data_IF_942537389817
#
_entry.id   IF_942537389817
#
_cell.length_a   1.000
_cell.length_b   1.000
_cell.length_c   1.000
_cell.angle_alpha   90.00
_cell.angle_beta   90.00
_cell.angle_gamma   90.00
#
_symmetry.space_group_name_H-M   'P 1'
#
loop_
_entity.id
_entity.type
_entity.pdbx_description
1 polymer ?
#
# COMPACT_ATOMS: atom_id res chain seq x y z
N UNK A 1 -12.54 6.97 -3.77
CA UNK A 1 -13.31 8.08 -4.32
C UNK A 1 -11.76 9.49 -4.59
N UNK A 2 -12.22 10.00 -5.79
CA UNK A 2 -11.14 9.90 -6.96
C UNK A 2 -11.18 12.33 -6.58
N UNK A 3 -10.88 13.10 -6.04
CA UNK A 3 -11.07 14.47 -5.76
C UNK A 3 -9.93 15.30 -6.45
N UNK A 4 -10.16 15.96 -7.28
CA UNK A 4 -9.81 16.78 -8.28
C UNK A 4 -9.35 18.56 -7.42
N UNK A 5 -8.23 18.57 -7.32
CA UNK A 5 -7.67 20.27 -7.05
C UNK A 5 -6.76 20.77 -7.79
N UNK A 6 -6.85 22.31 -7.76
CA UNK A 6 -6.00 22.75 -8.83
C UNK A 6 -4.30 22.13 -9.52
N UNK A 7 -3.77 21.73 -8.41
CA UNK A 7 -2.03 21.14 -8.54
C UNK A 7 -2.36 19.65 -8.78
N UNK A 8 -3.23 19.13 -8.11
CA UNK A 8 -2.82 17.64 -7.86
C UNK A 8 -4.36 16.86 -7.96
N UNK A 9 -4.54 15.52 -8.09
CA UNK A 9 -5.62 14.64 -7.49
C UNK A 9 -5.33 13.84 -6.71
N UNK A 10 -6.26 13.92 -5.76
CA UNK A 10 -6.67 13.13 -4.30
C UNK A 10 -6.78 11.59 -4.65
N UNK A 11 -6.46 10.82 -4.48
CA UNK A 11 -7.49 9.07 -4.25
C UNK A 11 -7.32 8.87 -2.94
N UNK A 12 -8.10 8.59 -2.68
CA UNK A 12 -8.61 7.73 -1.53
C UNK A 12 -8.97 6.36 -1.61
N UNK A 13 -8.25 5.49 -1.46
CA UNK A 13 -8.53 4.02 -1.28
C UNK A 13 -8.80 2.80 -0.42
N UNK A 14 -9.54 1.79 -0.99
CA UNK A 14 -9.71 0.85 0.31
C UNK A 14 -9.52 -0.31 -0.63
N UNK A 15 -8.31 -1.15 -0.66
CA UNK A 15 -7.93 -2.21 -1.32
C UNK A 15 -8.38 -3.46 -1.06
N UNK A 16 -9.01 -4.09 -1.66
CA UNK A 16 -9.82 -5.84 -1.70
C UNK A 16 -9.42 -6.52 -0.77
N UNK A 17 -9.28 -6.96 0.35
CA UNK A 17 -8.67 -8.14 1.11
C UNK A 17 -8.76 -8.89 0.27
N UNK A 18 -7.62 -10.27 0.15
CA UNK A 18 -7.51 -11.56 -0.64
C UNK A 18 -8.20 -12.27 0.28
N UNK A 19 -8.12 -12.00 1.36
CA UNK A 19 -9.31 -13.16 2.49
C UNK A 19 -8.43 -13.92 3.17
N UNK A 20 -8.52 -14.52 4.41
CA UNK A 20 -7.26 -15.24 4.77
C UNK A 20 -7.37 -16.77 4.11
N UNK A 21 -8.12 -16.62 3.67
CA UNK A 21 -8.22 -18.26 2.49
C UNK A 21 -7.86 -17.66 0.95
N UNK A 22 -7.43 -16.71 0.93
CA UNK A 22 -6.88 -16.04 -0.72
C UNK A 22 -8.07 -16.24 -1.45
N UNK A 23 -9.14 -16.99 -1.07
CA UNK A 23 -10.09 -16.85 -2.74
C UNK A 23 -10.47 -16.09 -3.50
N UNK A 24 -10.18 -14.54 -2.88
CA UNK A 24 -9.84 -13.63 -3.88
C UNK A 24 -9.08 -12.86 -4.19
N UNK A 25 -7.73 -14.10 -3.98
CA UNK A 25 -6.46 -13.42 -4.76
C UNK A 25 -6.48 -13.31 -5.92
N UNK A 26 -7.21 -13.62 -6.89
CA UNK A 26 -6.44 -13.52 -8.23
C UNK A 26 -7.42 -12.10 -8.52
N UNK A 27 -8.65 -11.88 -8.01
CA UNK A 27 -9.82 -10.30 -8.18
C UNK A 27 -9.10 -9.55 -7.80
N UNK A 28 -8.43 -9.38 -6.40
CA UNK A 28 -7.03 -8.64 -5.73
C UNK A 28 -6.21 -8.27 -6.83
N UNK A 29 -5.50 -9.52 -7.57
CA UNK A 29 -4.41 -8.86 -8.91
C UNK A 29 -5.17 -8.43 -9.94
N UNK A 30 -5.99 -8.85 -10.48
CA UNK A 30 -6.89 -7.78 -11.76
C UNK A 30 -7.45 -6.61 -10.88
N UNK A 31 -8.01 -6.18 -9.68
CA UNK A 31 -8.55 -5.28 -9.01
C UNK A 31 -6.85 -4.19 -9.10
N UNK A 32 -6.00 -5.14 -8.60
CA UNK A 32 -4.64 -4.09 -9.03
C UNK A 32 -4.09 -3.15 -9.98
N UNK A 33 -4.56 -4.00 -10.74
CA UNK A 33 -3.79 -3.92 -12.64
C UNK A 33 -4.61 -2.64 -12.83
N UNK A 34 -5.65 -2.62 -12.48
CA UNK A 34 -7.02 -1.74 -13.33
C UNK A 34 -6.68 -0.29 -12.40
N UNK A 35 -6.30 -0.92 -10.75
CA UNK A 35 -6.23 0.23 -10.50
C UNK A 35 -5.02 1.19 -10.67
N UNK A 36 -3.90 0.36 -10.98
CA UNK A 36 -2.90 1.14 -11.70
C UNK A 36 -3.12 1.77 -12.95
N UNK A 37 -3.61 0.92 -13.46
CA UNK A 37 -4.22 1.97 -15.24
C UNK A 37 -4.97 2.99 -14.77
N UNK A 38 -5.95 2.80 -13.70
CA UNK A 38 -6.50 4.60 -13.35
C UNK A 38 -5.75 5.64 -13.03
N UNK A 39 -5.13 5.47 -11.83
CA UNK A 39 -3.93 6.20 -11.55
C UNK A 39 -2.99 7.29 -12.46
N UNK A 40 -2.65 6.04 -13.71
CA UNK A 40 -1.57 6.27 -14.53
C UNK A 40 -2.52 7.08 -15.63
N UNK A 41 -3.68 6.98 -15.63
CA UNK A 41 -4.52 7.83 -16.50
C UNK A 41 -4.65 9.69 -16.07
N UNK A 42 -4.83 9.35 -14.92
CA UNK A 42 -4.80 10.83 -13.53
C UNK A 42 -3.49 11.69 -13.94
N UNK A 43 -2.59 10.48 -14.03
CA UNK A 43 -1.66 11.15 -13.93
C UNK A 43 -0.83 11.91 -15.36
N UNK A 44 -1.75 11.83 -16.45
CA UNK A 44 -1.33 12.36 -17.58
C UNK A 44 -1.54 14.27 -17.47
N UNK A 45 -2.76 14.21 -16.91
CA UNK A 45 -3.20 15.25 -16.72
C UNK A 45 -2.29 16.33 -15.56
N UNK A 46 -2.55 15.58 -13.90
CA UNK A 46 -2.48 16.35 -12.94
C UNK A 46 -1.54 14.75 -12.17
N UNK A 47 -0.48 15.71 -11.47
CA UNK A 47 0.21 14.84 -9.94
C UNK A 47 -1.18 14.16 -9.63
N UNK A 48 -0.87 12.75 -9.10
CA UNK A 48 -1.66 12.07 -7.92
C UNK A 48 -0.55 11.63 -6.73
N UNK A 49 -2.08 11.98 -5.69
CA UNK A 49 -1.86 11.42 -4.44
C UNK A 49 -2.85 10.11 -4.25
N UNK A 50 -2.30 9.14 -3.85
CA UNK A 50 -3.03 8.02 -3.10
C UNK A 50 -2.96 7.83 -1.90
N UNK A 51 -3.89 7.54 -1.02
CA UNK A 51 -4.12 7.42 0.17
C UNK A 51 -5.14 6.41 0.91
N UNK A 52 -5.10 5.85 1.63
CA UNK A 52 -6.03 4.73 2.33
C UNK A 52 -5.18 3.39 2.66
N UNK A 53 -5.80 2.59 2.76
CA UNK A 53 -5.88 0.91 3.35
C UNK A 53 -5.33 0.36 2.25
N UNK A 54 -4.23 0.25 1.74
CA UNK A 54 -3.64 -0.89 0.24
C UNK A 54 -3.92 -2.35 0.75
N UNK A 55 -3.95 -2.81 2.14
CA UNK A 55 -4.65 -3.95 2.00
C UNK A 55 -2.97 -5.06 1.97
N UNK A 56 -1.45 -4.28 1.90
CA UNK A 56 -0.55 -5.00 1.77
C UNK A 56 0.76 -4.28 2.50
N UNK A 57 1.79 -5.07 3.38
CA UNK A 57 2.78 -4.74 3.85
C UNK A 57 3.95 -4.98 2.43
N UNK A 58 4.69 -4.18 2.36
CA UNK A 58 5.40 -3.74 0.72
C UNK A 58 6.71 -4.76 0.85
N UNK A 59 7.27 -4.36 2.61
CA UNK A 59 8.54 -5.54 2.71
C UNK A 59 8.42 -5.51 4.13
N UNK A 60 9.52 -6.83 4.46
CA UNK A 60 9.51 -7.01 5.58
C UNK A 60 9.78 -6.30 6.66
N UNK A 61 10.01 -5.09 6.97
CA UNK A 61 10.18 -3.81 7.72
C UNK A 61 8.95 -3.34 7.75
N UNK A 62 7.95 -3.80 6.72
CA UNK A 62 6.58 -3.22 7.52
C UNK A 62 5.48 -4.11 8.22
N UNK A 63 5.73 -5.03 8.69
CA UNK A 63 5.41 -5.41 9.83
C UNK A 63 5.95 -6.37 10.69
N UNK A 64 5.94 -6.52 12.13
CA UNK A 64 6.55 -7.18 12.94
C UNK A 64 6.76 -8.64 12.34
N UNK A 65 5.86 -9.66 11.81
CA UNK A 65 6.40 -10.97 11.81
C UNK A 65 6.13 -11.39 10.45
N UNK A 66 7.35 -10.63 9.55
CA UNK A 66 7.27 -11.35 8.10
C UNK A 66 7.20 -13.11 7.75
N UNK A 67 7.93 -13.75 8.59
CA UNK A 67 8.26 -14.70 8.25
C UNK A 67 6.73 -16.10 8.12
N UNK A 68 6.04 -15.86 9.58
CA UNK A 68 4.81 -16.29 9.77
C UNK A 68 3.92 -16.20 8.61
N UNK A 69 3.78 -15.04 8.49
CA UNK A 69 3.11 -13.83 7.39
C UNK A 69 3.43 -14.50 5.63
N UNK A 70 4.42 -15.11 5.45
CA UNK A 70 4.65 -15.31 4.42
C UNK A 70 3.90 -16.16 3.66
N UNK A 71 3.11 -15.64 2.24
CA UNK A 71 2.18 -16.57 2.10
C UNK A 71 0.59 -16.11 2.40
N UNK A 72 0.32 -15.16 3.71
CA UNK A 72 -0.84 -14.93 4.25
C UNK A 72 -1.24 -13.62 3.45
N UNK A 73 -2.43 -13.36 3.07
CA UNK A 73 -3.52 -12.18 2.76
C UNK A 73 -2.51 -10.89 3.44
N UNK A 74 -1.81 -10.07 2.34
CA UNK A 74 -1.77 -8.77 3.06
C UNK A 74 0.09 -9.11 2.80
N UNK A 75 0.49 -10.17 2.84
CA UNK A 75 1.67 -10.45 2.50
C UNK A 75 2.23 -11.53 1.44
N UNK A 76 1.37 -11.97 0.55
CA UNK A 76 2.30 -12.71 -0.68
C UNK A 76 2.73 -12.07 -1.23
N UNK A 77 3.97 -12.85 -2.02
CA UNK A 77 4.25 -12.92 -3.08
C UNK A 77 4.04 -11.47 -4.31
N UNK A 78 2.36 -12.17 -4.61
CA UNK A 78 2.16 -11.39 -5.47
C UNK A 78 1.23 -10.14 -5.40
N UNK A 79 0.63 -9.96 -4.11
CA UNK A 79 0.37 -8.76 -3.43
C UNK A 79 1.72 -7.87 -3.55
N UNK A 80 3.13 -8.34 -3.03
CA UNK A 80 4.03 -7.34 -2.69
C UNK A 80 4.59 -6.92 -4.18
N UNK A 81 4.35 -8.06 -5.15
CA UNK A 81 4.63 -7.89 -6.60
C UNK A 81 3.75 -6.48 -7.03
N UNK A 82 2.55 -6.61 -6.92
CA UNK A 82 1.53 -5.61 -7.62
C UNK A 82 2.14 -4.07 -6.85
N UNK A 83 2.33 -4.04 -5.56
CA UNK A 83 2.87 -2.65 -4.66
C UNK A 83 4.52 -2.40 -5.23
N UNK A 84 5.37 -3.42 -5.92
CA UNK A 84 6.81 -3.20 -6.47
C UNK A 84 6.18 -2.84 -8.02
N UNK A 85 5.68 -2.93 -8.34
CA UNK A 85 5.01 -2.86 -10.05
C UNK A 85 4.53 -1.30 -10.10
N UNK A 86 3.56 -0.82 -9.26
CA UNK A 86 2.79 0.35 -8.83
C UNK A 86 3.89 1.58 -8.51
N UNK A 87 4.77 1.33 -7.63
CA UNK A 87 5.98 2.06 -7.07
C UNK A 87 6.96 2.27 -8.59
N UNK A 88 7.58 1.39 -9.23
CA UNK A 88 7.94 1.55 -10.35
C UNK A 88 7.69 2.16 -11.55
N UNK A 89 5.79 2.26 -11.54
CA UNK A 89 5.05 3.27 -12.64
C UNK A 89 4.98 4.27 -12.28
N UNK A 90 6.17 5.13 -11.26
CA UNK A 90 6.23 6.64 -11.23
C UNK A 90 6.15 7.12 -10.07
N UNK A 91 5.71 5.88 -8.87
CA UNK A 91 5.17 6.41 -7.86
C UNK A 91 6.25 6.33 -6.20
N UNK A 92 6.07 7.41 -5.39
CA UNK A 92 6.89 7.30 -4.23
C UNK A 92 6.17 6.76 -2.79
N UNK A 93 6.54 5.60 -2.13
CA UNK A 93 6.05 5.75 -0.88
C UNK A 93 6.50 6.99 0.06
N UNK A 94 5.83 7.62 0.33
CA UNK A 94 6.28 8.81 1.18
C UNK A 94 6.90 8.71 2.29
N UNK A 95 6.63 7.26 3.34
CA UNK A 95 6.94 6.83 4.44
C UNK A 95 8.09 6.62 4.54
N UNK A 96 8.29 5.59 3.41
CA UNK A 96 9.79 5.14 3.42
C UNK A 96 10.77 5.97 2.54
N UNK A 97 10.36 7.09 1.48
CA UNK A 97 10.99 7.36 1.11
C UNK A 97 11.29 8.70 1.98
N UNK A 98 10.74 8.96 3.38
CA UNK A 98 11.27 9.71 4.49
C UNK A 98 12.31 9.26 5.49
N UNK A 99 11.63 7.85 5.99
CA UNK A 99 11.88 6.90 7.00
C UNK A 99 12.50 5.42 6.14
N UNK A 100 13.15 5.40 5.06
CA UNK A 100 13.90 4.14 4.63
C UNK A 100 14.18 3.17 5.61
N UNK A 101 15.15 3.27 6.68
CA UNK A 101 15.34 2.12 7.39
C UNK A 101 14.43 2.23 8.99
N UNK A 102 13.58 2.85 9.10
CA UNK A 102 12.68 3.14 10.68
C UNK A 102 11.88 1.92 10.66
N UNK A 103 12.21 1.00 11.37
CA UNK A 103 11.62 -0.17 12.03
C UNK A 103 10.28 0.25 12.91
N UNK A 104 9.45 -0.83 13.18
CA UNK A 104 8.52 -0.95 14.21
C UNK A 104 7.22 0.83 13.95
N UNK A 105 7.29 1.03 12.78
CA UNK A 105 5.65 1.73 12.13
C UNK A 105 4.80 1.12 11.96
N UNK A 106 3.93 0.97 12.20
CA UNK A 106 3.11 0.16 12.09
C UNK A 106 1.50 1.23 12.00
N UNK A 107 0.09 0.84 11.21
CA UNK A 107 -1.04 1.61 10.75
C UNK A 107 -1.97 0.69 11.41
N UNK A 108 -1.86 -0.93 11.36
CA UNK A 108 -2.64 -1.71 11.68
C UNK A 108 -2.52 -2.71 12.73
N UNK A 109 -3.47 -3.55 13.37
CA UNK A 109 -2.83 -4.15 14.70
C UNK A 109 -4.44 -5.23 14.69
N UNK A 110 -4.11 -6.49 14.80
CA UNK A 110 -4.93 -7.27 15.26
C UNK A 110 -5.39 -6.92 16.95
N UNK A 111 -7.44 -7.06 16.66
CA UNK A 111 -8.09 -6.62 18.23
C UNK A 111 -7.63 -7.59 19.14
N UNK A 112 -6.49 -9.00 18.90
CA UNK A 112 -6.49 -10.26 19.87
C UNK A 112 -5.96 -9.25 21.19
N UNK A 113 -5.88 -9.94 22.34
CA UNK A 113 -5.58 -9.17 23.39
C UNK A 113 -3.93 -9.16 23.31
N UNK A 114 -3.42 -7.93 23.67
CA UNK A 114 -1.81 -7.33 24.36
C UNK A 114 -1.50 -6.89 22.49
N UNK A 115 -2.24 -7.02 21.44
CA UNK A 115 -1.62 -7.28 20.38
C UNK A 115 -0.79 -6.05 19.82
N UNK A 116 -1.65 -4.62 19.84
CA UNK A 116 -1.57 -3.71 19.81
C UNK A 116 -0.24 -3.31 20.99
N UNK A 117 -0.77 -3.53 22.36
CA UNK A 117 0.30 -2.99 23.08
C UNK A 117 1.98 -3.39 23.43
N UNK A 118 2.29 -4.95 22.10
CA UNK A 118 3.00 -5.27 21.99
C UNK A 118 3.48 -4.56 20.93
N UNK A 119 3.07 -3.76 20.23
CA UNK A 119 3.35 -3.40 18.84
C UNK A 119 3.72 -4.30 17.78
N UNK A 120 2.67 -5.62 17.78
CA UNK A 120 2.83 -6.69 16.77
C UNK A 120 2.11 -5.91 15.72
N UNK A 121 2.07 -5.07 14.81
CA UNK A 121 1.57 -4.35 13.79
C UNK A 121 2.01 -4.79 12.42
N UNK A 122 1.00 -4.44 11.69
CA UNK A 122 1.12 -4.13 10.36
C UNK A 122 1.21 -2.83 9.80
N UNK A 123 1.98 -2.50 8.19
CA UNK A 123 2.05 -0.92 7.66
C UNK A 123 1.37 -1.39 6.54
N UNK A 124 0.24 -1.16 6.60
CA UNK A 124 -1.02 -1.31 5.08
C UNK A 124 -1.33 -0.35 4.66
N UNK A 125 -1.61 1.06 5.52
CA UNK A 125 -1.99 2.08 5.14
C UNK A 125 -0.72 3.15 4.52
N UNK A 126 -1.03 4.00 3.35
CA UNK A 126 -0.19 4.55 2.34
C UNK A 126 -0.38 5.82 2.38
N UNK A 127 0.35 6.37 2.02
CA UNK A 127 0.14 7.56 1.41
C UNK A 127 1.22 7.60 0.11
N UNK A 128 1.02 7.43 -1.57
CA UNK A 128 1.96 7.09 -2.56
C UNK A 128 1.66 8.30 -3.48
N UNK A 129 2.82 8.52 -3.43
CA UNK A 129 2.92 10.10 -4.50
C UNK A 129 3.74 10.04 -5.55
N UNK A 130 3.01 10.63 -6.61
CA UNK A 130 4.10 10.98 -8.14
C UNK A 130 5.47 11.53 -7.82
N UNK A 131 6.42 10.95 -8.45
CA UNK A 131 7.84 11.01 -8.54
C UNK A 131 8.03 13.09 -8.34
N UNK A 132 7.45 13.75 -9.09
CA UNK A 132 7.08 14.94 -9.38
C UNK A 132 7.06 15.59 -7.94
N UNK A 133 5.85 15.19 -7.23
CA UNK A 133 5.85 15.55 -5.81
C UNK A 133 6.61 15.64 -4.61
N UNK A 134 7.58 14.09 -4.84
CA UNK A 134 8.22 14.01 -4.25
C UNK A 134 9.43 14.80 -3.69
N UNK A 135 10.07 15.56 -2.29
CA UNK A 135 11.08 16.47 -2.47
C UNK A 135 12.43 15.84 -3.06
N UNK A 136 13.28 16.85 -3.53
CA UNK A 136 14.65 15.76 -4.20
C UNK A 136 15.87 16.30 -3.50
#
# INVERSE_FOLDING_TARGET
>A
ITLEYDEFYLVNVYTPNAKRDLTRLPYRLEWEDRFRGYILQLEQTKPVIVCGDLNVAHQEIDLKNPKPNLGNSGFTLEERGKMTDLLASGYVDSFRHLYPDRTDVYSWWSYMPKVRERNVGWRIDYFLVSNQLAPK
#
